data_IF_369178568273
#
_entry.id   IF_369178568273
#
_cell.length_a   1.000
_cell.length_b   1.000
_cell.length_c   1.000
_cell.angle_alpha   90.00
_cell.angle_beta   90.00
_cell.angle_gamma   90.00
#
_symmetry.space_group_name_H-M   'P 1'
#
loop_
_entity.id
_entity.type
_entity.pdbx_description
1 polymer ?
#
# COMPACT_ATOMS: atom_id res chain seq x y z
N UNK A 1 -9.93 12.57 15.74
CA UNK A 1 -9.02 12.05 14.85
C UNK A 1 -9.44 12.23 13.49
N UNK A 2 -8.46 12.51 12.77
CA UNK A 2 -9.01 12.74 10.99
C UNK A 2 -9.91 11.90 9.99
N UNK A 3 -10.27 12.21 9.60
CA UNK A 3 -11.11 11.47 8.55
C UNK A 3 -10.76 10.82 7.04
N UNK A 4 -10.58 9.66 7.03
CA UNK A 4 -10.51 8.95 5.66
C UNK A 4 -10.10 9.90 4.11
N UNK A 5 -10.98 10.30 4.33
CA UNK A 5 -10.66 11.73 3.45
C UNK A 5 -9.72 12.86 3.71
N UNK A 6 -9.33 12.90 4.55
CA UNK A 6 -8.59 13.99 5.49
C UNK A 6 -6.91 13.57 5.22
N UNK A 7 -6.60 12.18 5.76
CA UNK A 7 -5.71 11.45 5.09
C UNK A 7 -5.42 11.60 3.63
N UNK A 8 -6.61 10.52 3.03
CA UNK A 8 -5.89 10.51 1.71
C UNK A 8 -6.02 12.02 0.40
N UNK A 9 -6.38 13.42 1.02
CA UNK A 9 -6.32 14.06 0.48
C UNK A 9 -4.79 15.02 0.60
N UNK A 10 -4.46 14.52 1.68
CA UNK A 10 -3.29 15.31 2.65
C UNK A 10 -1.74 14.61 1.89
N UNK A 11 -2.02 13.30 1.93
CA UNK A 11 -1.05 12.26 1.33
C UNK A 11 -0.84 12.52 0.08
N UNK A 12 -1.96 12.91 -1.08
CA UNK A 12 -2.21 13.18 -2.09
C UNK A 12 -1.01 14.71 -2.93
N UNK A 13 -2.15 15.32 -1.98
CA UNK A 13 -1.14 17.00 -2.00
C UNK A 13 0.47 16.91 -1.77
N UNK A 14 0.56 15.73 -0.64
CA UNK A 14 2.31 15.47 -0.51
C UNK A 14 3.30 14.99 -1.91
N UNK A 15 2.22 13.76 -2.03
CA UNK A 15 2.12 13.20 -3.48
C UNK A 15 2.44 13.94 -4.89
N UNK A 16 1.91 14.80 -5.16
CA UNK A 16 2.36 15.55 -6.05
C UNK A 16 3.41 16.39 -5.84
N UNK A 17 3.81 17.04 -4.38
CA UNK A 17 5.25 17.65 -3.86
C UNK A 17 6.39 16.96 -4.11
N UNK A 18 6.14 15.42 -3.73
CA UNK A 18 7.74 14.48 -3.49
C UNK A 18 7.59 14.23 -5.41
N UNK A 19 6.41 13.87 -6.15
CA UNK A 19 6.95 13.94 -7.92
C UNK A 19 7.60 15.12 -7.99
N UNK A 20 6.85 16.41 -8.31
CA UNK A 20 7.69 17.42 -8.75
C UNK A 20 9.18 17.28 -8.14
N UNK A 21 9.25 17.03 -6.25
CA UNK A 21 10.68 17.36 -5.71
C UNK A 21 11.90 15.91 -6.25
N UNK A 22 11.40 15.31 -6.60
CA UNK A 22 11.86 14.12 -7.25
C UNK A 22 12.25 14.28 -9.27
N UNK A 23 11.53 15.07 -10.08
CA UNK A 23 11.66 15.35 -10.95
C UNK A 23 12.24 16.31 -10.79
N UNK A 24 13.06 17.40 -10.11
CA UNK A 24 13.65 18.66 -9.97
C UNK A 24 15.06 17.80 -9.42
N UNK A 25 14.75 16.90 -8.74
CA UNK A 25 16.61 16.35 -8.25
C UNK A 25 16.95 15.37 -8.83
N UNK A 26 16.49 15.44 -10.53
CA UNK A 26 17.32 14.53 -11.57
C UNK A 26 16.36 13.22 -11.84
N UNK A 27 15.45 12.65 -11.05
CA UNK A 27 14.89 11.04 -11.11
C UNK A 27 13.41 11.40 -12.30
N UNK A 28 13.96 10.22 -13.12
CA UNK A 28 13.11 10.19 -14.26
C UNK A 28 11.23 10.07 -13.78
N UNK A 29 10.67 10.85 -14.87
CA UNK A 29 9.55 11.56 -14.62
C UNK A 29 8.47 9.97 -13.77
N UNK A 30 9.16 9.16 -15.15
CA UNK A 30 7.90 8.18 -14.47
C UNK A 30 8.25 7.37 -13.45
N UNK A 31 9.36 7.48 -12.51
CA UNK A 31 9.64 6.92 -11.07
C UNK A 31 9.08 7.84 -10.33
N UNK A 32 9.20 9.32 -10.77
CA UNK A 32 8.77 10.21 -9.93
C UNK A 32 7.05 10.73 -9.71
N UNK A 33 6.38 10.17 -10.81
CA UNK A 33 5.06 10.12 -10.89
C UNK A 33 4.87 8.63 -9.70
N UNK A 34 5.52 7.50 -9.87
CA UNK A 34 4.73 6.19 -9.55
C UNK A 34 4.83 6.61 -8.09
N UNK A 35 6.19 6.87 -7.66
CA UNK A 35 6.84 7.22 -6.38
C UNK A 35 5.37 8.49 -5.60
N UNK A 36 5.27 9.55 -6.35
CA UNK A 36 3.82 10.42 -5.93
C UNK A 36 2.54 10.30 -5.83
N UNK A 37 2.29 8.30 -6.89
CA UNK A 37 1.49 8.26 -6.40
C UNK A 37 1.51 7.06 -5.36
N UNK A 38 2.51 6.19 -5.03
CA UNK A 38 2.24 5.78 -4.12
C UNK A 38 2.49 6.58 -2.58
N UNK A 39 2.94 7.92 -2.20
CA UNK A 39 3.18 8.23 -1.70
C UNK A 39 1.37 8.97 -1.29
N UNK A 40 0.37 9.50 -2.16
CA UNK A 40 -0.28 9.60 -2.42
C UNK A 40 -1.50 8.03 -1.56
N UNK A 41 -1.43 6.95 -2.13
CA UNK A 41 -2.06 5.82 -1.96
C UNK A 41 -1.90 5.68 0.19
N UNK A 42 -0.49 5.68 0.18
CA UNK A 42 -0.03 5.53 1.17
C UNK A 42 -1.11 6.25 2.49
N UNK A 43 -1.65 6.89 1.95
CA UNK A 43 -3.00 8.04 3.08
C UNK A 43 -4.11 6.73 3.27
N UNK A 44 -4.04 5.87 2.41
CA UNK A 44 -5.25 4.63 3.07
C UNK A 44 -4.95 3.47 4.33
N UNK A 45 -3.56 4.22 4.20
CA UNK A 45 -2.81 3.31 5.47
C UNK A 45 -3.21 3.03 7.01
N UNK A 46 -3.70 4.23 7.49
CA UNK A 46 -4.22 4.48 8.94
C UNK A 46 -5.87 3.67 9.11
N UNK A 47 -6.43 3.76 7.91
CA UNK A 47 -7.82 3.05 7.96
C UNK A 47 -7.99 1.63 7.42
N UNK A 48 -6.47 0.64 6.95
CA UNK A 48 -7.00 -0.18 7.10
C UNK A 48 -6.83 -1.30 8.48
N UNK A 49 -6.45 -0.32 9.75
CA UNK A 49 -6.86 -0.94 11.12
C UNK A 49 -8.15 -0.61 11.22
N UNK A 50 -8.90 0.30 10.52
CA UNK A 50 -10.63 0.09 11.13
C UNK A 50 -11.57 -0.63 10.79
N UNK A 51 -12.22 -0.69 11.79
CA UNK A 51 -13.59 -1.79 12.10
C UNK A 51 -14.33 -2.02 10.92
N UNK A 52 -14.30 -1.05 9.76
CA UNK A 52 -15.12 -0.68 8.71
C UNK A 52 -14.44 -1.98 7.94
N UNK A 53 -15.33 -2.85 7.33
CA UNK A 53 -14.61 -3.75 6.46
C UNK A 53 -14.28 -3.36 4.72
N UNK A 54 -14.93 -2.45 4.54
CA UNK A 54 -14.60 -1.72 3.31
C UNK A 54 -13.40 -1.30 2.67
N UNK A 55 -12.74 -0.49 3.65
CA UNK A 55 -11.74 0.82 3.13
C UNK A 55 -10.61 -0.63 2.98
N UNK A 56 -10.15 -1.49 4.33
CA UNK A 56 -9.52 -2.49 4.67
C UNK A 56 -9.57 -3.22 3.43
N UNK A 57 -11.12 -3.58 2.61
CA UNK A 57 -10.22 -4.66 1.89
C UNK A 57 -10.30 -4.01 0.19
N UNK A 58 -10.19 -2.87 0.25
CA UNK A 58 -9.98 -2.31 -1.08
C UNK A 58 -8.03 -1.54 -0.80
N UNK A 59 -7.74 -0.92 0.43
CA UNK A 59 -6.50 -0.85 0.35
C UNK A 59 -5.66 -2.03 0.42
N UNK A 60 -6.17 -3.40 0.57
CA UNK A 60 -5.68 -4.84 0.56
C UNK A 60 -5.52 -4.81 -0.84
N UNK A 61 -6.36 -5.17 -1.31
CA UNK A 61 -6.79 -5.59 -2.79
C UNK A 61 -5.70 -4.52 -3.68
N UNK A 62 -5.66 -3.15 -3.67
CA UNK A 62 -4.87 -1.96 -4.01
C UNK A 62 -3.53 -2.58 -4.01
N UNK A 63 -3.14 -3.07 -2.87
CA UNK A 63 -1.63 -3.33 -1.95
C UNK A 63 -1.52 -4.72 -2.70
N UNK A 64 -2.44 -5.56 -2.86
CA UNK A 64 -2.06 -6.75 -3.60
C UNK A 64 -1.99 -6.91 -5.02
N UNK A 65 -2.48 -5.92 -6.00
CA UNK A 65 -1.94 -5.55 -7.14
C UNK A 65 -0.93 -5.04 -7.88
N UNK A 66 -0.53 -3.76 -6.74
CA UNK A 66 0.65 -3.08 -7.27
C UNK A 66 1.94 -3.36 -6.30
N UNK A 67 2.27 -3.91 -5.39
CA UNK A 67 3.08 -4.57 -4.96
C UNK A 67 4.37 -5.86 -5.74
N UNK A 68 3.15 -6.73 -6.40
CA UNK A 68 3.53 -7.91 -6.91
C UNK A 68 4.52 -7.17 -8.77
N UNK A 69 3.73 -5.97 -8.98
CA UNK A 69 4.66 -5.33 -10.17
C UNK A 69 5.52 -4.50 -10.21
N UNK A 70 5.80 -4.06 -8.74
CA UNK A 70 6.79 -2.96 -8.48
C UNK A 70 8.43 -4.57 -8.55
N UNK A 71 7.47 -5.63 -8.11
CA UNK A 71 8.72 -6.38 -7.75
C UNK A 71 9.08 -7.48 -9.07
N UNK A 72 8.33 -7.23 -10.20
CA UNK A 72 8.71 -7.93 -11.84
C UNK A 72 10.15 -7.28 -12.10
N UNK A 73 10.72 -6.36 -12.08
CA UNK A 73 11.82 -6.31 -11.90
C UNK A 73 12.96 -6.73 -11.48
N UNK A 74 12.97 -6.87 -10.26
CA UNK A 74 13.69 -7.49 -8.78
C UNK A 74 13.60 -9.36 -9.48
N UNK A 75 12.69 -9.52 -9.57
CA UNK A 75 12.83 -11.10 -9.79
C UNK A 75 13.21 -11.41 -11.22
N UNK A 76 13.02 -10.70 -12.48
CA UNK A 76 14.49 -10.13 -13.64
C UNK A 76 15.62 -10.68 -12.79
N UNK A 77 15.50 -9.49 -12.17
CA UNK A 77 17.01 -9.46 -11.83
C UNK A 77 17.75 -10.71 -11.11
N UNK A 78 16.69 -11.29 -10.30
CA UNK A 78 17.08 -12.75 -9.68
C UNK A 78 17.60 -13.86 -10.38
N UNK A 79 17.25 -13.49 -12.06
CA UNK A 79 17.13 -14.34 -13.10
C UNK A 79 15.74 -15.84 -12.77
N UNK A 80 14.53 -15.23 -12.47
CA UNK A 80 13.71 -15.66 -12.97
C UNK A 80 13.30 -16.14 -14.23
N UNK A 81 12.50 -17.32 -14.80
CA UNK A 81 11.68 -17.27 -15.84
C UNK A 81 10.40 -16.85 -15.47
N UNK A 82 10.14 -16.51 -16.76
CA UNK A 82 8.43 -15.70 -17.07
C UNK A 82 7.37 -16.36 -16.29
N UNK A 83 7.77 -18.04 -16.62
CA UNK A 83 6.81 -18.27 -15.72
C UNK A 83 7.02 -18.43 -14.51
N UNK A 84 7.82 -18.81 -13.80
CA UNK A 84 8.00 -17.99 -12.36
C UNK A 84 7.97 -16.77 -11.86
N UNK A 85 8.01 -15.78 -12.85
CA UNK A 85 7.64 -14.61 -12.68
C UNK A 85 5.98 -14.54 -11.98
N UNK A 86 5.66 -14.85 -13.01
CA UNK A 86 3.84 -15.39 -13.37
C UNK A 86 3.48 -16.04 -11.94
N UNK A 87 4.26 -16.92 -11.35
CA UNK A 87 3.93 -17.72 -10.05
C UNK A 87 4.11 -17.04 -9.22
N UNK A 88 5.11 -16.28 -8.99
CA UNK A 88 5.45 -15.15 -8.12
C UNK A 88 4.47 -14.14 -7.68
N UNK A 89 4.38 -13.51 -8.53
CA UNK A 89 3.49 -12.35 -8.59
C UNK A 89 2.10 -12.69 -8.21
N UNK A 90 1.51 -13.91 -8.67
CA UNK A 90 0.45 -14.75 -8.33
C UNK A 90 0.55 -15.04 -6.90
N UNK A 91 0.97 -15.99 -6.16
CA UNK A 91 1.39 -16.15 -4.82
C UNK A 91 1.93 -14.91 -4.00
N UNK A 92 2.27 -13.64 -4.42
CA UNK A 92 2.03 -12.37 -3.55
C UNK A 92 0.80 -11.57 -3.67
N UNK A 93 0.08 -11.90 -4.52
CA UNK A 93 -0.75 -11.38 -4.99
C UNK A 93 -2.20 -12.13 -3.77
N UNK A 94 -2.26 -13.41 -3.62
CA UNK A 94 -2.89 -13.75 -2.61
C UNK A 94 -2.57 -13.89 -1.39
N UNK A 95 -1.03 -13.66 -1.06
CA UNK A 95 -0.70 -13.58 0.35
C UNK A 95 -1.10 -12.52 0.55
N UNK A 96 -1.12 -11.30 -0.04
CA UNK A 96 -0.96 -9.74 0.77
C UNK A 96 -2.74 -10.14 0.52
N UNK A 97 -3.95 -10.21 0.04
CA UNK A 97 -5.28 -10.65 -0.40
C UNK A 97 -5.73 -11.02 0.51
N UNK A 98 -5.19 -12.15 0.85
CA UNK A 98 -6.28 -13.16 1.80
C UNK A 98 -5.54 -13.00 3.04
N UNK A 99 -3.72 -13.37 2.99
CA UNK A 99 -2.59 -13.82 3.97
C UNK A 99 -2.80 -12.37 4.73
N UNK A 100 -2.28 -11.22 4.31
CA UNK A 100 -1.97 -9.99 5.01
C UNK A 100 -3.56 -9.37 5.62
N UNK A 101 -4.56 -9.52 5.19
CA UNK A 101 -5.70 -9.20 5.53
C UNK A 101 -6.22 -10.42 6.75
N UNK A 102 -5.87 -11.22 6.66
CA UNK A 102 -6.28 -12.27 8.02
C UNK A 102 -5.52 -11.75 8.88
N UNK A 103 -4.21 -11.56 8.74
CA UNK A 103 -2.94 -11.18 9.82
C UNK A 103 -3.06 -9.88 10.51
N UNK A 104 -3.69 -9.02 9.85
CA UNK A 104 -4.08 -7.75 10.61
C UNK A 104 -4.89 -7.80 11.47
N UNK A 105 -6.22 -9.02 10.69
CA UNK A 105 -7.54 -9.50 11.70
C UNK A 105 -6.96 -9.99 12.93
N UNK A 106 -6.45 -10.85 13.02
CA UNK A 106 -5.93 -11.37 14.21
C UNK A 106 -5.11 -10.71 15.42
N UNK A 107 -4.07 -9.71 14.41
CA UNK A 107 -3.06 -9.29 15.41
C UNK A 107 -3.59 -7.71 15.75
N UNK A 108 -4.06 -7.15 15.31
CA UNK A 108 -5.47 -5.90 15.10
C UNK A 108 -6.36 -6.36 16.14
N UNK A 109 -6.16 -6.50 17.41
CA UNK A 109 -6.91 -6.47 18.51
C UNK A 109 -7.31 -5.12 18.74
N UNK A 110 -8.35 -4.36 18.29
CA UNK A 110 -8.91 -3.41 18.47
C UNK A 110 -9.08 -3.15 20.62
N UNK A 111 -8.08 -2.61 21.16
CA UNK A 111 -7.70 -2.85 22.66
C UNK A 111 -8.03 -1.06 22.59
N UNK A 112 -9.42 -1.02 22.37
CA UNK A 112 -9.80 0.66 22.56
C UNK A 112 -9.25 0.97 23.58
N UNK A 113 -8.07 2.57 23.52
CA UNK A 113 -7.79 3.12 24.11
C UNK A 113 -8.48 3.42 25.40
N UNK A 114 -10.07 3.23 25.53
CA UNK A 114 -11.03 3.59 26.37
C UNK A 114 -11.76 2.31 27.07
N UNK A 115 -11.61 1.17 27.55
CA UNK A 115 -11.87 0.90 28.30
C UNK A 115 -11.83 1.07 29.58
N UNK A 116 -12.92 1.89 30.14
CA UNK A 116 -12.89 2.68 31.47
C UNK A 116 -12.13 2.12 32.76
N UNK A 117 -10.94 3.32 33.09
CA UNK A 117 -10.49 3.02 34.19
C UNK A 117 -11.13 4.07 35.27
N UNK A 118 -11.57 3.34 36.39
CA UNK A 118 -12.60 3.92 37.18
C UNK A 118 -12.08 5.15 37.82
#
# INVERSE_FOLDING_TARGET
MADFKTHVTFSSVLGCGYAFAGMTAGMGASTALVAGGLCGLSGMLPDVDSDSGVPRRETMGFAAAIVPMLLVSRFREMGFDYDQMVLATAALYFAIRFGASKLIGEFSVHRGMWHSIP
#
